data_IF_686255197348
#
_entry.id   IF_686255197348
#
_cell.length_a   1.000
_cell.length_b   1.000
_cell.length_c   1.000
_cell.angle_alpha   90.00
_cell.angle_beta   90.00
_cell.angle_gamma   90.00
#
_symmetry.space_group_name_H-M   'P 1'
#
loop_
_entity.id
_entity.type
_entity.pdbx_description
1 polymer ?
#
# COMPACT_ATOMS: atom_id res chain seq x y z
N UNK A 1 -15.20 -41.63 45.36
CA UNK A 1 -14.50 -42.05 44.29
C UNK A 1 -15.34 -41.80 42.58
N UNK A 2 -16.51 -40.78 42.74
CA UNK A 2 -17.09 -40.67 41.56
C UNK A 2 -16.61 -39.36 41.47
N UNK A 3 -16.01 -38.34 41.93
CA UNK A 3 -15.78 -36.69 41.92
C UNK A 3 -14.36 -36.11 41.34
N UNK A 4 -13.29 -37.45 41.22
CA UNK A 4 -12.57 -37.28 41.23
C UNK A 4 -11.79 -36.98 39.48
N UNK A 5 -12.68 -37.83 38.75
CA UNK A 5 -12.43 -38.44 37.34
C UNK A 5 -13.25 -37.16 36.46
N UNK A 6 -14.11 -36.18 37.06
CA UNK A 6 -14.13 -35.30 36.13
C UNK A 6 -13.83 -33.92 36.46
N UNK A 7 -12.54 -34.15 37.12
CA UNK A 7 -11.76 -32.93 37.27
C UNK A 7 -10.60 -32.85 36.16
N UNK A 8 -10.32 -34.52 36.13
CA UNK A 8 -9.52 -34.57 34.99
C UNK A 8 -9.61 -34.15 32.93
N UNK A 9 -11.22 -34.17 32.86
CA UNK A 9 -11.22 -34.36 31.72
C UNK A 9 -11.66 -32.74 31.05
N UNK A 10 -11.60 -31.53 32.69
CA UNK A 10 -11.64 -30.20 31.81
C UNK A 10 -10.72 -29.73 31.46
N UNK A 11 -9.43 -30.09 32.19
CA UNK A 11 -8.19 -29.71 31.97
C UNK A 11 -7.57 -29.74 30.86
N UNK A 12 -8.11 -30.88 29.83
CA UNK A 12 -7.25 -31.20 28.37
C UNK A 12 -8.44 -30.19 27.56
N UNK A 13 -8.81 -29.57 27.73
CA UNK A 13 -9.74 -28.40 26.71
C UNK A 13 -9.28 -26.86 26.53
N UNK A 14 -8.31 -27.22 27.13
CA UNK A 14 -7.59 -25.38 27.38
C UNK A 14 -5.89 -25.02 26.65
N UNK A 15 -5.83 -26.19 26.01
CA UNK A 15 -4.36 -26.37 25.27
C UNK A 15 -4.78 -26.05 24.24
N UNK A 16 -5.79 -25.36 23.48
CA UNK A 16 -5.76 -24.68 22.42
C UNK A 16 -4.56 -24.10 21.84
N UNK A 17 -3.23 -24.84 21.83
CA UNK A 17 -2.24 -24.06 21.29
C UNK A 17 -2.52 -22.83 20.22
N UNK A 18 -2.38 -21.71 21.01
CA UNK A 18 -1.93 -20.40 20.09
C UNK A 18 -0.41 -20.51 19.44
N UNK A 19 -0.61 -22.02 18.63
CA UNK A 19 0.25 -22.13 17.07
C UNK A 19 0.26 -20.52 16.68
N UNK A 20 1.37 -19.81 17.10
CA UNK A 20 1.98 -18.85 15.94
C UNK A 20 2.36 -19.42 14.78
N UNK A 21 1.59 -19.28 13.61
CA UNK A 21 1.39 -19.61 12.67
C UNK A 21 3.19 -19.07 12.11
N UNK A 22 3.75 -19.99 12.19
CA UNK A 22 5.40 -20.10 11.50
C UNK A 22 5.30 -19.47 9.79
N UNK A 23 5.32 -18.46 9.76
CA UNK A 23 5.44 -17.83 8.13
C UNK A 23 6.38 -18.39 7.70
N UNK A 24 5.57 -19.17 6.16
CA UNK A 24 6.24 -20.27 5.56
C UNK A 24 6.78 -18.80 4.43
N UNK A 25 8.45 -18.38 4.85
CA UNK A 25 8.35 -18.06 3.54
C UNK A 25 9.10 -18.39 2.12
N UNK A 26 9.25 -20.54 2.09
CA UNK A 26 9.28 -20.49 1.32
C UNK A 26 7.87 -20.15 0.19
N UNK A 27 6.71 -20.67 1.07
CA UNK A 27 5.55 -20.56 0.67
C UNK A 27 5.18 -19.21 0.03
N UNK A 28 5.30 -17.98 0.56
CA UNK A 28 5.58 -16.73 -0.19
C UNK A 28 6.36 -16.43 -0.97
N UNK A 29 7.25 -16.87 -0.80
CA UNK A 29 8.54 -17.12 -2.60
C UNK A 29 7.78 -17.89 -3.73
N UNK A 30 6.94 -18.88 -3.22
CA UNK A 30 6.71 -19.35 -4.41
C UNK A 30 4.80 -18.73 -5.09
N UNK A 31 4.74 -17.79 -4.36
CA UNK A 31 3.45 -16.85 -4.74
C UNK A 31 4.15 -15.80 -5.92
N UNK A 32 5.09 -15.63 -5.58
CA UNK A 32 5.90 -14.53 -6.90
C UNK A 32 5.50 -14.83 -8.14
N UNK A 33 5.46 -14.04 -8.57
CA UNK A 33 5.62 -14.22 -10.03
C UNK A 33 6.64 -13.27 -11.12
N UNK A 34 7.58 -14.04 -11.10
CA UNK A 34 8.79 -13.62 -11.58
C UNK A 34 8.67 -13.73 -13.31
N UNK A 35 7.51 -14.02 -13.94
CA UNK A 35 7.81 -13.52 -15.03
C UNK A 35 7.23 -12.12 -15.88
N UNK A 36 6.64 -11.35 -14.75
CA UNK A 36 6.01 -10.35 -15.14
C UNK A 36 7.63 -9.46 -15.43
N UNK A 37 7.36 -8.54 -16.27
CA UNK A 37 8.57 -7.47 -16.11
C UNK A 37 8.11 -6.25 -16.06
N UNK A 38 9.42 -5.25 -15.60
CA UNK A 38 9.14 -3.97 -15.37
C UNK A 38 9.17 -3.30 -16.57
N UNK A 39 8.15 -2.01 -16.68
CA UNK A 39 8.09 -1.54 -18.22
C UNK A 39 9.51 -0.57 -18.03
N UNK A 40 10.24 -0.78 -19.53
CA UNK A 40 11.42 0.07 -19.26
C UNK A 40 10.90 1.43 -19.59
N UNK A 41 11.82 2.13 -18.53
CA UNK A 41 11.18 3.76 -18.80
C UNK A 41 12.74 4.71 -18.86
N UNK A 42 12.39 5.38 -19.45
CA UNK A 42 13.92 6.49 -19.42
C UNK A 42 13.56 7.60 -18.32
N UNK A 43 14.36 7.19 -17.54
CA UNK A 43 14.01 8.00 -15.78
C UNK A 43 15.44 8.65 -16.17
N UNK A 44 15.52 10.00 -15.63
CA UNK A 44 16.14 10.93 -15.95
C UNK A 44 16.18 12.14 -14.43
N UNK A 45 17.02 12.71 -14.44
CA UNK A 45 17.17 13.92 -13.05
C UNK A 45 15.63 14.92 -13.58
N UNK A 46 15.08 14.75 -14.67
CA UNK A 46 14.29 15.80 -14.99
C UNK A 46 12.51 14.89 -14.63
N UNK A 47 12.65 13.64 -14.78
CA UNK A 47 12.14 12.38 -14.17
C UNK A 47 10.61 13.60 -13.07
N UNK A 48 9.39 13.22 -12.87
CA UNK A 48 8.75 13.57 -11.99
C UNK A 48 8.24 12.78 -11.44
N UNK A 49 7.83 11.86 -10.27
CA UNK A 49 7.26 11.22 -9.85
C UNK A 49 6.18 11.73 -8.47
N UNK A 50 5.17 11.17 -8.30
CA UNK A 50 3.90 11.63 -8.11
C UNK A 50 3.65 10.34 -6.77
N UNK A 51 3.48 9.79 -5.70
CA UNK A 51 3.10 9.45 -5.00
C UNK A 51 1.59 9.52 -4.12
N UNK A 52 0.76 9.24 -4.29
CA UNK A 52 -0.29 9.86 -3.61
C UNK A 52 -1.31 8.72 -2.72
N UNK A 53 -1.68 8.32 -1.81
CA UNK A 53 -1.61 7.79 -0.43
C UNK A 53 -2.74 7.98 0.66
N UNK A 54 -3.79 8.31 0.85
CA UNK A 54 -4.70 8.73 2.27
C UNK A 54 -3.47 8.33 3.57
N UNK A 55 -2.57 7.68 3.99
CA UNK A 55 -2.12 7.44 5.33
C UNK A 55 -1.09 7.66 5.33
N UNK A 56 -0.28 8.26 6.62
CA UNK A 56 1.06 7.82 6.69
C UNK A 56 1.58 6.32 7.01
N UNK A 57 1.97 6.02 6.11
CA UNK A 57 3.00 4.57 6.09
C UNK A 57 2.66 3.93 4.81
N UNK A 58 1.34 3.71 3.93
CA UNK A 58 0.71 3.91 2.87
C UNK A 58 1.56 4.03 2.00
N UNK A 59 2.93 4.84 2.08
CA UNK A 59 4.15 4.82 0.72
C UNK A 59 4.94 3.48 1.00
N UNK A 60 4.82 3.28 2.26
CA UNK A 60 5.45 2.17 2.03
C UNK A 60 5.77 0.64 1.60
N UNK A 61 4.44 0.68 1.34
CA UNK A 61 3.87 -0.16 0.08
C UNK A 61 4.38 -0.22 -0.94
N UNK A 62 4.49 0.71 -1.65
CA UNK A 62 5.18 1.26 -2.69
C UNK A 62 7.14 1.56 -2.43
N UNK A 63 7.29 0.82 -1.43
CA UNK A 63 8.62 1.58 -1.10
C UNK A 63 9.76 1.39 -1.76
N UNK A 64 10.00 -0.06 -2.35
CA UNK A 64 10.85 -0.68 -2.99
C UNK A 64 10.68 0.42 -5.25
N UNK A 65 9.59 0.36 -5.52
CA UNK A 65 9.29 1.39 -6.56
C UNK A 65 9.83 2.98 -6.60
N UNK A 66 9.31 3.35 -4.77
CA UNK A 66 9.81 4.92 -4.58
C UNK A 66 11.20 4.86 -4.51
N UNK A 67 12.17 4.10 -3.97
CA UNK A 67 13.36 4.06 -4.15
C UNK A 67 13.93 3.52 -4.90
N UNK A 68 13.90 2.88 -6.16
CA UNK A 68 14.10 3.01 -7.06
C UNK A 68 14.08 4.28 -8.39
N UNK A 69 12.62 4.92 -7.72
CA UNK A 69 12.66 5.95 -9.07
C UNK A 69 13.68 6.64 -7.98
N UNK A 70 13.84 7.22 -7.23
CA UNK A 70 14.87 8.16 -6.43
C UNK A 70 16.53 7.92 -6.92
N UNK A 71 16.54 6.71 -6.79
CA UNK A 71 18.11 6.36 -6.98
C UNK A 71 18.45 6.70 -8.35
N UNK A 72 17.43 6.48 -9.46
CA UNK A 72 17.69 6.72 -10.67
C UNK A 72 17.46 8.62 -10.71
N UNK A 73 17.84 9.42 -9.81
CA UNK A 73 17.62 10.54 -9.97
C UNK A 73 16.34 11.34 -10.29
N UNK A 74 15.20 10.63 -10.22
CA UNK A 74 13.88 10.81 -10.09
C UNK A 74 13.19 11.98 -9.06
N UNK A 75 12.72 12.98 -9.36
CA UNK A 75 12.40 14.03 -7.93
C UNK A 75 11.55 13.42 -7.65
N UNK A 76 10.78 12.46 -6.84
CA UNK A 76 9.72 11.74 -5.84
C UNK A 76 8.91 12.74 -4.85
N UNK A 77 8.32 13.09 -5.42
CA UNK A 77 7.19 14.10 -4.27
C UNK A 77 6.31 12.57 -3.66
N UNK A 78 5.52 13.14 -2.48
CA UNK A 78 4.44 12.54 -1.95
C UNK A 78 3.14 13.44 -1.51
N UNK A 79 2.01 13.27 -1.97
CA UNK A 79 1.05 13.80 -1.14
C UNK A 79 0.16 12.40 -0.54
N UNK A 80 0.23 13.04 0.81
CA UNK A 80 -0.72 12.32 2.13
C UNK A 80 -1.80 13.22 1.96
N UNK A 81 -2.91 12.33 2.05
CA UNK A 81 -4.26 13.01 2.15
C UNK A 81 -5.04 13.34 3.54
N UNK A 82 -4.90 12.32 4.02
CA UNK A 82 -5.19 12.85 5.51
C UNK A 82 -4.41 13.22 6.77
N UNK A 83 -4.63 14.15 7.39
CA UNK A 83 -4.06 14.40 8.45
C UNK A 83 -3.96 13.16 9.75
N UNK A 84 -2.64 13.23 10.86
CA UNK A 84 -2.70 12.53 11.71
C UNK A 84 -2.12 13.53 12.40
N UNK A 85 -1.86 12.99 14.03
CA UNK A 85 -1.25 13.40 15.14
C UNK A 85 0.77 14.30 14.23
N UNK A 86 1.64 14.76 15.25
CA UNK A 86 2.82 15.35 15.03
C UNK A 86 3.39 13.99 15.37
N UNK A 87 3.63 12.61 15.97
CA UNK A 87 4.27 11.75 15.80
C UNK A 87 4.01 11.07 14.51
N UNK A 88 3.02 10.86 13.88
CA UNK A 88 3.12 9.99 12.47
C UNK A 88 3.25 11.31 11.59
N UNK A 89 3.50 12.74 11.72
CA UNK A 89 4.06 13.19 11.12
C UNK A 89 5.70 13.09 10.91
N UNK A 90 6.10 13.01 12.08
CA UNK A 90 7.57 12.79 11.85
C UNK A 90 7.64 11.61 11.35
N UNK A 91 7.16 10.46 11.76
CA UNK A 91 7.46 9.09 11.21
C UNK A 91 7.27 8.96 9.82
N UNK A 92 6.49 9.72 8.88
CA UNK A 92 6.47 10.12 7.41
C UNK A 92 7.44 10.94 7.05
N UNK A 93 7.97 11.73 7.60
CA UNK A 93 9.05 12.65 7.30
C UNK A 93 10.57 11.60 7.44
N UNK A 94 10.19 10.86 8.18
CA UNK A 94 11.61 10.00 8.33
C UNK A 94 11.72 8.56 6.97
N UNK A 95 9.89 8.63 6.83
CA UNK A 95 9.96 7.23 5.97
C UNK A 95 10.29 7.77 4.52
N UNK A 96 10.68 9.20 4.50
CA UNK A 96 10.47 9.97 3.04
C UNK A 96 11.67 10.19 2.83
N UNK A 97 12.75 10.45 4.02
CA UNK A 97 13.96 10.82 3.78
C UNK A 97 14.66 9.36 3.44
N UNK A 98 14.39 7.91 4.07
CA UNK A 98 14.61 6.65 4.19
C UNK A 98 14.82 6.26 2.14
N UNK A 99 13.41 6.64 1.68
CA UNK A 99 13.23 6.13 0.28
C UNK A 99 13.73 7.48 -1.22
N UNK A 100 14.06 8.34 -0.38
CA UNK A 100 14.43 9.29 -0.90
C UNK A 100 13.16 10.79 -1.81
N UNK A 101 12.30 10.45 -1.08
CA UNK A 101 10.84 11.63 -1.51
C UNK A 101 12.04 13.06 -0.83
N UNK A 102 11.61 13.67 -1.79
CA UNK A 102 12.33 15.14 -2.05
C UNK A 102 11.35 16.36 -1.95
N UNK A 103 9.86 15.83 -1.56
CA UNK A 103 8.82 16.78 -1.11
C UNK A 103 7.97 16.17 -0.38
N UNK A 104 7.38 16.05 1.00
CA UNK A 104 5.93 15.40 1.65
C UNK A 104 5.29 16.46 1.62
N UNK A 105 3.49 16.36 1.27
CA UNK A 105 2.43 17.35 1.32
C UNK A 105 1.44 16.53 2.28
N UNK A 106 1.12 17.30 3.15
CA UNK A 106 -0.31 16.22 3.94
C UNK A 106 -1.07 17.67 3.68
N UNK A 107 -2.22 16.68 3.40
CA UNK A 107 -3.78 17.45 2.77
C UNK A 107 -4.58 18.11 3.86
N UNK A 108 -4.51 17.00 4.82
CA UNK A 108 -5.51 17.70 6.05
C UNK A 108 -6.52 16.91 5.69
N UNK A 109 -6.56 16.17 5.02
CA UNK A 109 -8.62 15.42 5.16
C UNK A 109 -8.41 14.61 6.61
N UNK A 110 -10.09 14.16 6.75
CA UNK A 110 -10.01 13.48 7.89
C UNK A 110 -10.04 11.92 8.05
N UNK A 111 -9.24 11.50 8.86
CA UNK A 111 -8.63 10.09 8.57
C UNK A 111 -9.99 9.18 10.16
N UNK A 112 -10.55 8.64 8.99
CA UNK A 112 -11.78 7.72 9.85
C UNK A 112 -10.77 6.96 10.80
N UNK A 113 -12.06 6.23 12.03
CA UNK A 113 -11.41 5.17 12.90
C UNK A 113 -11.58 3.92 12.07
N UNK A 114 -10.60 2.89 13.06
CA UNK A 114 -11.25 1.81 11.93
C UNK A 114 -12.37 0.96 12.39
N UNK A 115 -12.81 1.78 13.51
CA UNK A 115 -14.33 1.44 14.40
C UNK A 115 -15.33 2.13 12.78
N UNK A 116 -15.07 3.30 12.72
CA UNK A 116 -15.88 3.81 11.31
C UNK A 116 -16.11 3.41 9.89
N UNK A 117 -15.00 2.54 9.67
CA UNK A 117 -14.81 2.34 8.34
C UNK A 117 -15.17 0.88 8.68
N UNK A 118 -15.68 0.11 9.85
CA UNK A 118 -16.08 -1.45 9.97
C UNK A 118 -18.26 -0.86 10.40
N UNK A 119 -18.64 -0.06 10.57
CA UNK A 119 -19.76 0.16 10.60
C UNK A 119 -20.07 0.86 8.76
N UNK A 120 -19.26 1.19 8.45
CA UNK A 120 -19.24 2.09 6.81
C UNK A 120 -19.85 3.61 7.06
N UNK A 121 -19.24 3.98 7.96
CA UNK A 121 -19.52 5.69 8.80
C UNK A 121 -18.28 6.41 8.29
N UNK A 122 -17.96 6.37 6.60
CA UNK A 122 -17.01 7.23 6.02
C UNK A 122 -17.55 7.95 5.76
N UNK A 123 -18.34 8.64 5.58
CA UNK A 123 -19.21 10.22 4.81
C UNK A 123 -18.69 10.97 4.21
N UNK A 124 -17.86 11.28 4.83
CA UNK A 124 -16.93 12.56 3.80
C UNK A 124 -16.11 11.84 2.80
N UNK A 125 -15.50 10.83 2.56
CA UNK A 125 -14.95 10.17 1.54
C UNK A 125 -15.80 9.76 0.50
N UNK A 126 -17.03 9.51 0.69
CA UNK A 126 -18.19 9.19 -0.06
C UNK A 126 -18.63 10.38 -1.07
N UNK A 127 -19.19 11.18 -0.28
CA UNK A 127 -20.01 12.51 -0.25
C UNK A 127 -19.13 13.27 -1.16
N UNK A 128 -17.77 13.59 -0.60
CA UNK A 128 -16.58 14.72 -0.71
C UNK A 128 -15.61 14.74 -2.21
N UNK A 129 -16.03 13.91 -2.72
CA UNK A 129 -14.81 13.46 -4.01
C UNK A 129 -13.96 14.78 -4.51
N UNK A 130 -15.30 14.99 -5.01
CA UNK A 130 -14.90 16.39 -5.69
C UNK A 130 -13.88 17.20 -5.23
N UNK A 131 -13.89 17.21 -3.91
CA UNK A 131 -12.91 18.34 -3.13
C UNK A 131 -11.62 17.08 -3.01
N UNK A 132 -11.83 16.01 -2.80
CA UNK A 132 -10.72 14.86 -3.27
C UNK A 132 -9.92 15.17 -4.14
N UNK A 133 -10.59 15.29 -5.46
CA UNK A 133 -10.31 15.51 -6.90
C UNK A 133 -9.50 16.61 -6.85
N UNK A 134 -9.99 17.41 -6.14
CA UNK A 134 -9.19 19.06 -6.59
C UNK A 134 -8.03 19.41 -5.99
N UNK A 135 -8.41 18.64 -4.56
CA UNK A 135 -6.37 18.33 -3.98
C UNK A 135 -5.26 17.28 -4.99
N UNK A 136 -5.81 16.81 -5.14
CA UNK A 136 -4.71 15.61 -6.59
C UNK A 136 -4.87 16.56 -7.48
N UNK A 137 -5.62 17.32 -8.08
CA UNK A 137 -5.85 17.88 -9.31
C UNK A 137 -4.40 19.17 -8.81
N UNK A 138 -4.59 19.88 -8.00
CA UNK A 138 -3.82 21.11 -7.89
C UNK A 138 -2.36 20.45 -7.52
N UNK A 139 -2.29 19.58 -6.86
CA UNK A 139 -0.77 19.13 -6.54
C UNK A 139 -0.05 18.24 -8.07
N UNK A 140 -1.11 17.61 -8.74
CA UNK A 140 -0.58 17.34 -9.85
C UNK A 140 -0.24 18.60 -10.93
N UNK A 141 -1.22 19.08 -11.22
CA UNK A 141 -0.70 20.43 -12.07
C UNK A 141 -0.04 21.30 -11.62
N UNK A 142 0.62 21.11 -10.25
CA UNK A 142 1.33 22.30 -10.08
C UNK A 142 3.12 21.62 -9.90
N UNK A 143 2.81 20.18 -9.65
CA UNK A 143 4.08 19.06 -9.64
C UNK A 143 4.59 18.94 -11.34
N UNK A 144 3.43 18.90 -11.89
CA UNK A 144 3.55 18.11 -13.53
C UNK A 144 4.10 16.89 -13.72
N UNK A 145 3.64 15.99 -12.53
CA UNK A 145 4.46 14.50 -12.57
C UNK A 145 4.21 13.77 -14.19
N UNK A 146 5.84 12.82 -14.88
CA UNK A 146 5.58 12.19 -15.66
C UNK A 146 4.84 11.01 -15.34
N UNK A 147 4.86 10.40 -13.56
CA UNK A 147 4.51 9.06 -13.34
C UNK A 147 3.81 9.09 -12.16
N UNK A 148 2.43 9.01 -11.73
CA UNK A 148 1.80 8.79 -10.30
C UNK A 148 1.61 7.31 -10.29
N UNK A 149 2.08 6.95 -8.62
CA UNK A 149 1.96 5.84 -8.17
C UNK A 149 1.01 6.35 -7.02
N UNK A 150 -0.25 4.98 -6.98
CA UNK A 150 -1.42 4.92 -5.94
C UNK A 150 -2.04 3.70 -5.52
N UNK A 151 -2.90 3.46 -4.64
CA UNK A 151 -3.48 1.98 -4.79
C UNK A 151 -4.19 1.74 -5.78
N UNK A 152 -5.15 0.63 -6.27
CA UNK A 152 -5.85 0.05 -7.18
C UNK A 152 -7.04 0.89 -7.20
N UNK A 153 -8.18 0.72 -8.41
CA UNK A 153 -8.88 1.82 -7.95
C UNK A 153 -10.75 0.37 -7.96
N UNK A 154 -9.89 -0.67 -8.06
CA UNK A 154 -11.08 -1.56 -7.75
C UNK A 154 -11.76 -2.17 -6.44
N UNK A 155 -10.45 -2.36 -5.10
CA UNK A 155 -10.41 -2.58 -3.79
C UNK A 155 -9.84 -1.50 -3.07
N UNK A 156 -8.86 -0.62 -3.82
CA UNK A 156 -8.15 -0.07 -2.42
C UNK A 156 -7.02 -0.80 -1.72
N UNK A 157 -6.70 -1.80 -2.38
CA UNK A 157 -5.45 -2.58 -2.01
C UNK A 157 -6.44 -3.42 -0.91
N UNK A 158 -6.57 -3.50 0.38
CA UNK A 158 -7.15 -4.59 1.19
C UNK A 158 -8.30 -4.37 1.90
N UNK A 159 -9.43 -3.29 0.89
CA UNK A 159 -10.73 -2.72 1.13
C UNK A 159 -11.14 -1.90 2.10
N UNK A 160 -9.80 -1.11 2.32
CA UNK A 160 -9.70 0.49 3.05
C UNK A 160 -10.66 1.47 2.03
N UNK A 161 -12.09 1.96 2.42
CA UNK A 161 -12.71 2.85 1.88
C UNK A 161 -12.03 4.26 1.18
N UNK A 162 -11.22 4.94 2.01
CA UNK A 162 -9.99 5.76 1.73
C UNK A 162 -9.29 5.69 0.85
N UNK A 163 -8.50 4.55 1.19
CA UNK A 163 -7.78 3.75 -0.10
C UNK A 163 -8.24 3.87 -1.46
N UNK A 164 -9.63 2.98 -1.80
CA UNK A 164 -10.02 3.21 -3.04
C UNK A 164 -10.71 3.87 -3.44
N UNK A 165 -11.33 5.02 -2.67
CA UNK A 165 -11.43 6.27 -3.30
C UNK A 165 -10.59 7.04 -3.78
N UNK A 166 -9.73 7.48 -2.64
CA UNK A 166 -8.13 8.12 -3.36
C UNK A 166 -7.70 7.60 -4.67
N UNK A 167 -7.70 6.47 -4.86
CA UNK A 167 -7.52 5.66 -6.01
C UNK A 167 -8.15 6.06 -7.17
N UNK A 168 -9.78 6.00 -6.84
CA UNK A 168 -10.76 6.12 -7.76
C UNK A 168 -10.68 7.47 -8.43
N UNK A 169 -10.05 8.38 -7.56
CA UNK A 169 -9.98 9.88 -8.19
C UNK A 169 -8.94 10.44 -8.40
N UNK A 170 -7.93 9.56 -8.32
CA UNK A 170 -6.68 9.47 -9.29
C UNK A 170 -6.60 8.88 -10.04
N UNK A 171 -7.29 8.00 -10.61
CA UNK A 171 -7.52 7.45 -11.86
C UNK A 171 -8.58 8.73 -12.83
N UNK A 172 -9.51 8.72 -12.38
CA UNK A 172 -10.34 9.93 -13.01
C UNK A 172 -9.70 10.95 -13.31
N UNK A 173 -8.57 11.55 -12.31
CA UNK A 173 -7.71 12.60 -12.55
C UNK A 173 -6.63 12.43 -13.80
N UNK A 174 -6.05 11.08 -13.76
CA UNK A 174 -5.35 10.95 -14.72
C UNK A 174 -6.10 10.44 -16.11
N UNK A 175 -7.30 9.95 -16.11
CA UNK A 175 -8.17 9.92 -17.56
C UNK A 175 -8.52 11.26 -17.83
N UNK A 176 -9.00 12.17 -17.36
CA UNK A 176 -9.16 13.33 -17.40
C UNK A 176 -8.09 14.11 -18.67
N UNK A 177 -6.74 14.37 -18.58
CA UNK A 177 -5.80 14.39 -19.35
C UNK A 177 -5.72 14.03 -20.76
N UNK A 178 -6.32 14.81 -21.74
CA UNK A 178 -6.40 14.05 -23.05
C UNK A 178 -5.10 14.64 -23.69
N UNK A 179 -5.00 14.23 -25.15
CA UNK A 179 -3.97 14.64 -26.08
C UNK A 179 -3.98 16.18 -26.41
N UNK A 180 -4.98 16.22 -26.12
CA UNK A 180 -4.94 18.29 -26.34
C UNK A 180 -4.45 18.92 -24.92
N UNK A 181 -4.20 18.19 -23.62
CA UNK A 181 -3.60 19.35 -22.59
C UNK A 181 -2.21 19.35 -22.89
N UNK A 182 -1.92 20.28 -22.24
CA UNK A 182 -0.06 21.21 -22.37
C UNK A 182 0.29 20.28 -21.41
N UNK A 183 0.04 19.59 -20.41
CA UNK A 183 0.70 18.47 -20.08
C UNK A 183 -0.05 17.41 -19.68
N UNK A 184 0.04 16.14 -19.61
CA UNK A 184 0.08 14.98 -18.84
C UNK A 184 0.53 14.53 -18.47
N UNK A 185 0.39 13.39 -17.83
CA UNK A 185 1.08 12.12 -16.93
C UNK A 185 1.58 11.14 -17.99
N UNK A 186 2.43 10.07 -17.83
CA UNK A 186 2.32 9.44 -19.45
C UNK A 186 1.73 7.80 -18.50
N UNK A 187 2.54 7.60 -17.28
CA UNK A 187 2.13 6.42 -16.64
C UNK A 187 0.72 6.58 -15.10
N UNK A 188 0.37 5.82 -14.62
CA UNK A 188 0.02 5.57 -13.83
C UNK A 188 0.51 3.82 -13.23
N UNK A 189 0.57 4.14 -11.68
CA UNK A 189 1.11 2.23 -11.10
C UNK A 189 0.45 2.29 -10.73
N UNK A 190 -0.67 1.21 -10.20
CA UNK A 190 -1.89 0.89 -9.15
C UNK A 190 -1.14 -0.06 -8.62
N UNK A 191 -1.28 -0.16 -7.06
CA UNK A 191 -0.69 -1.16 -6.29
C UNK A 191 -1.43 -2.42 -6.58
N UNK A 192 -0.62 -3.51 -6.92
CA UNK A 192 -1.87 -4.97 -6.75
C UNK A 192 -0.74 -6.16 -6.13
N UNK A 193 -1.23 -7.44 -6.09
CA UNK A 193 -0.58 -8.68 -5.70
C UNK A 193 -1.30 -9.46 -6.65
N UNK A 194 -0.33 -10.24 -7.12
CA UNK A 194 -0.81 -12.28 -7.78
C UNK A 194 -1.77 -12.04 -6.97
N UNK A 195 -2.66 -13.34 -7.30
CA UNK A 195 -3.90 -13.94 -7.16
C UNK A 195 -3.62 -14.69 -5.56
N UNK A 196 -2.36 -15.13 -5.55
CA UNK A 196 -1.75 -15.99 -4.37
C UNK A 196 -1.36 -15.28 -3.32
N UNK A 197 -0.91 -14.07 -3.59
CA UNK A 197 -0.38 -13.10 -2.53
C UNK A 197 -1.37 -12.46 -1.88
N UNK A 198 -2.64 -12.17 -3.06
CA UNK A 198 -3.74 -11.28 -2.60
C UNK A 198 -4.29 -12.43 -1.69
N UNK A 199 -4.71 -13.99 -1.60
CA UNK A 199 -5.24 -14.60 -0.83
C UNK A 199 -4.50 -14.58 0.86
N UNK A 200 -3.35 -14.61 0.41
CA UNK A 200 -2.68 -15.02 1.52
C UNK A 200 -1.91 -13.65 2.32
N UNK A 201 -2.08 -12.64 1.57
CA UNK A 201 -2.13 -11.20 2.59
C UNK A 201 -3.41 -10.62 3.20
N UNK A 202 -4.24 -10.41 1.85
CA UNK A 202 -5.33 -9.41 2.36
C UNK A 202 -6.92 -9.92 2.34
N UNK A 203 -6.72 -10.64 1.55
CA UNK A 203 -8.13 -11.86 1.76
C UNK A 203 -8.84 -11.84 3.51
N UNK A 204 -7.99 -12.38 4.18
CA UNK A 204 -8.37 -12.13 5.35
C UNK A 204 -8.71 -11.18 6.32
N UNK A 205 -8.56 -10.21 5.71
CA UNK A 205 -8.64 -8.43 6.86
C UNK A 205 -10.28 -8.49 6.48
N UNK A 206 -10.63 -7.87 7.63
CA UNK A 206 -11.81 -8.05 7.90
C UNK A 206 -12.95 -7.13 6.79
N UNK A 207 -11.94 -5.99 6.37
CA UNK A 207 -12.95 -5.12 5.46
C UNK A 207 -13.22 -5.53 3.96
N UNK A 208 -11.99 -6.70 3.72
CA UNK A 208 -12.15 -7.12 2.15
C UNK A 208 -13.03 -7.62 1.87
N UNK A 209 -13.88 -9.02 2.15
CA UNK A 209 -15.11 -9.12 1.83
C UNK A 209 -15.79 -8.15 1.52
N UNK A 210 -16.18 -7.53 2.47
CA UNK A 210 -17.17 -6.58 2.50
C UNK A 210 -17.15 -5.76 1.22
N UNK A 211 -15.75 -4.81 1.11
CA UNK A 211 -15.62 -4.40 -0.07
C UNK A 211 -15.65 -5.24 -1.45
N UNK A 212 -15.54 -5.85 -1.75
CA UNK A 212 -15.55 -7.27 -2.85
C UNK A 212 -17.30 -6.81 -3.14
N UNK A 213 -17.87 -7.34 -2.23
CA UNK A 213 -19.67 -7.18 -2.50
C UNK A 213 -20.07 -6.21 -2.79
N UNK A 214 -19.74 -4.96 -1.82
CA UNK A 214 -19.93 -3.73 -2.13
C UNK A 214 -19.48 -3.06 -3.45
N UNK A 215 -18.16 -3.24 -4.15
CA UNK A 215 -18.04 -2.80 -5.33
C UNK A 215 -17.92 -3.84 -6.64
N UNK A 216 -18.51 -4.76 -5.90
CA UNK A 216 -19.10 -5.78 -7.26
C UNK A 216 -17.92 -6.49 -7.96
N UNK A 217 -16.68 -6.74 -6.99
CA UNK A 217 -14.90 -6.68 -7.69
C UNK A 217 -14.81 -8.43 -7.46
N UNK A 218 -14.27 -8.65 -8.07
CA UNK A 218 -13.42 -10.17 -7.85
C UNK A 218 -12.35 -10.18 -7.07
N UNK A 219 -11.95 -8.62 -6.63
CA UNK A 219 -10.33 -8.65 -5.98
C UNK A 219 -9.90 -7.68 -6.90
N UNK A 220 -8.37 -7.66 -6.35
CA UNK A 220 -7.36 -6.94 -6.70
C UNK A 220 -6.90 -7.04 -8.57
N UNK A 221 -7.11 -5.97 -9.32
CA UNK A 221 -6.43 -6.27 -10.50
C UNK A 221 -4.85 -7.07 -10.94
N UNK A 222 -5.42 -7.79 -11.94
CA UNK A 222 -4.25 -8.37 -12.36
C UNK A 222 -2.78 -7.72 -12.61
N UNK A 223 -2.11 -8.00 -12.26
CA UNK A 223 -0.67 -6.98 -12.40
C UNK A 223 -0.47 -7.45 -13.97
N UNK A 224 0.48 -6.34 -14.22
CA UNK A 224 0.75 -6.26 -15.59
C UNK A 224 2.50 -5.91 -15.58
N UNK A 225 2.80 -5.46 -14.30
CA UNK A 225 4.05 -5.18 -14.04
C UNK A 225 4.81 -5.54 -12.94
N UNK A 226 5.98 -6.16 -12.70
CA UNK A 226 6.68 -6.43 -11.85
C UNK A 226 8.35 -5.64 -11.60
N UNK A 227 8.48 -5.00 -10.24
CA UNK A 227 9.57 -5.00 -9.91
C UNK A 227 10.33 -5.69 -9.15
N UNK A 228 11.43 -6.42 -9.29
CA UNK A 228 12.59 -6.60 -8.63
C UNK A 228 12.99 -5.71 -7.67
N UNK A 229 12.33 -6.01 -6.26
CA UNK A 229 13.15 -4.80 -5.47
C UNK A 229 13.95 -5.68 -4.12
N UNK A 230 14.70 -6.22 -4.44
CA UNK A 230 15.74 -6.95 -3.80
C UNK A 230 16.81 -5.80 -3.68
N UNK A 231 17.43 -4.95 -4.56
CA UNK A 231 18.03 -4.05 -4.29
C UNK A 231 17.80 -3.01 -3.57
N UNK A 232 16.55 -2.81 -3.70
CA UNK A 232 15.78 -1.60 -2.69
C UNK A 232 14.99 -2.06 -1.21
N UNK A 233 15.45 -3.34 -0.80
CA UNK A 233 14.49 -3.97 0.20
C UNK A 233 15.70 -3.20 1.69
N UNK A 234 16.44 -3.05 1.81
CA UNK A 234 16.92 -2.98 2.98
C UNK A 234 16.40 -1.09 2.93
N UNK A 235 16.07 0.12 2.69
CA UNK A 235 15.38 1.18 2.18
C UNK A 235 13.64 1.22 2.83
N UNK A 236 13.55 0.23 1.41
CA UNK A 236 12.08 -0.09 2.35
C UNK A 236 11.34 -0.65 3.02
N UNK A 237 12.04 -1.56 3.69
CA UNK A 237 12.40 -2.07 5.34
C UNK A 237 12.61 -1.25 6.51
N UNK A 238 13.60 -0.07 5.92
CA UNK A 238 13.93 1.09 7.04
C UNK A 238 12.89 1.92 7.38
N UNK A 239 12.26 2.17 5.99
CA UNK A 239 10.94 3.08 5.54
C UNK A 239 9.89 2.81 6.55
N UNK A 240 9.56 1.49 6.51
CA UNK A 240 8.71 0.62 7.30
C UNK A 240 8.95 0.87 8.58
N UNK A 241 10.12 0.70 8.98
CA UNK A 241 10.08 0.29 10.65
C UNK A 241 10.37 2.30 10.97
N UNK A 242 10.41 3.67 10.18
CA UNK A 242 10.20 4.47 11.06
C UNK A 242 8.82 5.24 11.27
N UNK A 243 7.69 4.10 10.61
CA UNK A 243 6.39 4.27 11.82
C UNK A 243 5.88 3.28 12.83
N UNK A 244 7.20 3.37 13.88
CA UNK A 244 7.16 2.76 14.75
C UNK A 244 5.57 2.68 15.58
N UNK A 245 4.59 3.56 15.52
CA UNK A 245 3.14 3.79 16.04
C UNK A 245 2.48 2.97 15.30
N UNK A 246 2.65 2.53 14.30
CA UNK A 246 2.03 1.57 13.26
C UNK A 246 2.63 0.29 13.01
N UNK A 247 3.39 0.54 13.83
CA UNK A 247 4.25 -1.20 14.12
C UNK A 247 3.10 -1.99 14.11
N UNK A 248 2.31 -2.47 14.88
CA UNK A 248 1.05 -3.03 15.59
C UNK A 248 0.40 -3.62 13.99
N UNK A 249 0.31 -2.67 13.56
CA UNK A 249 -0.32 -2.61 12.11
C UNK A 249 -0.37 -3.46 10.69
N UNK A 250 1.16 -2.65 10.63
CA UNK A 250 2.05 -2.84 9.28
C UNK A 250 2.46 -4.47 9.51
N UNK A 251 2.92 -4.68 11.00
CA UNK A 251 3.02 -6.88 11.09
C UNK A 251 1.59 -7.31 10.29
N UNK A 252 0.42 -7.12 10.43
CA UNK A 252 -0.53 -7.90 10.12
C UNK A 252 -0.58 -8.09 8.42
N UNK A 253 -0.16 -7.09 7.56
CA UNK A 253 0.24 -6.90 6.23
C UNK A 253 1.60 -7.35 5.98
N UNK A 254 2.36 -6.64 6.92
CA UNK A 254 3.58 -7.11 6.40
C UNK A 254 4.22 -7.99 7.63
N UNK A 255 4.55 -9.18 7.33
CA UNK A 255 5.50 -10.52 7.82
C UNK A 255 6.77 -10.46 7.94
N UNK A 256 7.57 -8.61 8.22
CA UNK A 256 8.39 -8.09 7.64
C UNK A 256 9.31 -7.87 8.84
N UNK A 257 8.72 -7.42 10.11
CA UNK A 257 9.20 -6.86 11.46
C UNK A 257 10.19 -7.52 11.92
N UNK A 258 10.51 -8.67 11.41
CA UNK A 258 11.70 -8.76 12.43
C UNK A 258 12.67 -9.03 11.56
N UNK A 259 13.58 -7.83 12.69
CA UNK A 259 15.09 -7.92 12.03
C UNK A 259 15.95 -8.62 12.00
N UNK A 260 15.91 -10.15 12.97
CA UNK A 260 16.47 -10.80 12.18
C UNK A 260 16.01 -11.97 11.11
N UNK A 261 15.28 -11.30 10.52
CA UNK A 261 14.63 -12.15 8.96
C UNK A 261 14.95 -11.61 7.84
N UNK A 262 15.61 -10.84 8.05
CA UNK A 262 15.54 -10.00 7.09
C UNK A 262 15.93 -10.33 5.60
N UNK A 263 16.95 -11.20 5.71
CA UNK A 263 17.33 -11.74 4.50
C UNK A 263 16.14 -12.75 3.99
N UNK A 264 15.14 -13.65 4.97
CA UNK A 264 14.07 -14.34 4.38
C UNK A 264 13.51 -13.29 4.01
N UNK A 265 12.85 -12.31 4.54
CA UNK A 265 11.82 -11.34 4.21
C UNK A 265 12.21 -11.04 2.53
N UNK A 266 13.76 -10.66 2.44
CA UNK A 266 14.01 -9.99 0.81
C UNK A 266 13.81 -11.21 -0.17
N UNK A 267 13.88 -12.30 0.53
CA UNK A 267 13.77 -13.32 -0.76
C UNK A 267 12.16 -13.76 -0.35
N UNK A 268 11.49 -13.98 0.60
CA UNK A 268 10.11 -13.84 -0.03
C UNK A 268 8.88 -13.04 -0.58
N UNK A 269 9.75 -11.57 -0.53
CA UNK A 269 8.79 -10.84 -0.87
C UNK A 269 9.80 -9.46 -1.92
N UNK A 270 10.49 -10.58 -2.94
CA UNK A 270 11.77 -9.96 -3.90
C UNK A 270 10.61 -9.02 -4.77
N UNK A 271 9.24 -9.17 -5.02
CA UNK A 271 8.93 -7.97 -6.08
C UNK A 271 7.61 -7.50 -5.53
N UNK A 272 7.53 -6.64 -6.11
CA UNK A 272 6.30 -5.01 -6.16
C UNK A 272 5.81 -5.19 -7.83
N UNK A 273 4.41 -5.58 -7.22
CA UNK A 273 3.13 -5.59 -8.48
C UNK A 273 2.33 -4.53 -8.66
N UNK A 274 2.65 -4.16 -9.99
CA UNK A 274 1.54 -3.07 -10.57
C UNK A 274 0.76 -3.87 -11.33
N UNK A 275 -0.57 -2.79 -11.23
CA UNK A 275 -1.47 -2.44 -12.97
C UNK A 275 -0.58 -1.35 -12.96
N UNK A 276 -0.45 -1.26 -14.29
CA UNK A 276 0.56 -0.09 -14.77
C UNK A 276 -0.62 0.39 -15.98
N UNK A 277 -0.83 1.54 -15.90
CA UNK A 277 -1.86 2.47 -17.47
C UNK A 277 -1.04 3.28 -17.72
N UNK A 278 -0.81 3.00 -19.21
CA UNK A 278 0.43 3.97 -19.71
C UNK A 278 -0.19 4.68 -21.17
N UNK A 279 0.47 5.48 -21.96
CA UNK A 279 0.03 6.13 -22.69
C UNK A 279 0.54 6.35 -23.82
#
# INVERSE_FOLDING_TARGET
>A
MKYLLLLLSVLFLLATSCSSQKTDYKQIAAFQDTTLSFPILNITDTTRVLAIFPHADDETIAGGLIAYFSSQGASVHLLTLCWHDETRTKELNCSAEVLGISEVEIAGLINNSWDDIMKDDVKFWYDETDSIQKIIRRKTETFRPHIIITYDSEIGGYGHPEHLISAIETEKLFNSFNNGSAYRPEYLFQITLTDKLEDFLVASTPNYAPMLKKQNSNGLPAPNAALDIRAFWPQKNEAALCHASQFKTLKKFYIIYDKNAAEKHQYAFSHEYYKVIGR
#
